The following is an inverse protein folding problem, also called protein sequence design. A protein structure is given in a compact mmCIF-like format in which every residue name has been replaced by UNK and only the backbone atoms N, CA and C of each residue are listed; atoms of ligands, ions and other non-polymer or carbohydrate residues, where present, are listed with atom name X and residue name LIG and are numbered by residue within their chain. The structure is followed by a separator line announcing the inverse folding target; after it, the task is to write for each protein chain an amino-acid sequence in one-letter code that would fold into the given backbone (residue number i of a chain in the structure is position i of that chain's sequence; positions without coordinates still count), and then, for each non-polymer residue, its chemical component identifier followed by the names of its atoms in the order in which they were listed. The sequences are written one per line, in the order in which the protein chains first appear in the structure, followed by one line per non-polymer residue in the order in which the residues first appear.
data_IF_823017145961
#
_entry.id   IF_823017145961
#
_cell.length_a   1.000
_cell.length_b   1.000
_cell.length_c   1.000
_cell.angle_alpha   90.00
_cell.angle_beta   90.00
_cell.angle_gamma   90.00
#
_symmetry.space_group_name_H-M   'P 1'
#
loop_
_entity.id
_entity.type
_entity.pdbx_description
1 polymer ?
#
# COMPACT_ATOMS: atom_id res chain seq x y z
N UNK A 1 -8.00 13.93 14.42
CA UNK A 1 -7.52 15.05 13.95
C UNK A 1 -8.23 15.07 12.03
N UNK A 2 -8.82 13.93 11.46
CA UNK A 2 -9.67 13.97 10.49
C UNK A 2 -10.83 14.67 11.27
N UNK A 3 -11.97 13.77 12.01
CA UNK A 3 -12.63 14.92 12.93
C UNK A 3 -12.88 16.07 13.02
N UNK A 4 -11.43 16.74 13.43
CA UNK A 4 -11.63 18.04 13.49
C UNK A 4 -11.29 18.83 12.19
N UNK A 5 -10.82 18.34 11.44
CA UNK A 5 -11.12 18.66 10.09
C UNK A 5 -12.38 18.60 9.44
N UNK A 6 -13.09 17.76 9.27
CA UNK A 6 -14.78 17.92 9.20
C UNK A 6 -15.32 18.87 9.91
N UNK A 7 -14.86 19.21 11.07
CA UNK A 7 -15.42 19.66 12.19
C UNK A 7 -15.16 21.48 11.78
N UNK A 8 -14.09 21.63 10.84
CA UNK A 8 -13.59 23.35 9.65
C UNK A 8 -12.62 23.81 10.95
N UNK A 9 -11.85 22.94 11.47
CA UNK A 9 -10.98 23.45 12.67
C UNK A 9 -9.47 23.75 11.91
N UNK A 10 -9.25 23.24 11.01
CA UNK A 10 -7.69 22.91 10.02
C UNK A 10 -8.63 22.53 8.97
N UNK A 11 -7.84 24.07 8.00
CA UNK A 11 -7.77 23.69 6.86
C UNK A 11 -6.69 22.78 6.11
N UNK A 12 -6.67 21.95 5.18
CA UNK A 12 -5.41 21.62 4.15
C UNK A 12 -5.17 22.20 3.34
N UNK A 13 -3.77 22.26 2.47
CA UNK A 13 -3.40 22.63 1.54
C UNK A 13 -4.07 22.42 0.10
N UNK A 14 -4.47 23.20 -0.87
CA UNK A 14 -5.31 22.97 -1.95
C UNK A 14 -4.62 21.72 -2.66
N UNK A 15 -5.38 20.91 -3.26
CA UNK A 15 -4.50 20.31 -4.13
C UNK A 15 -4.08 20.75 -5.73
N UNK A 16 -2.70 20.66 -5.51
CA UNK A 16 -1.72 21.20 -6.91
C UNK A 16 -2.14 21.00 -8.05
N UNK A 17 -2.87 19.54 -8.05
CA UNK A 17 -3.88 18.91 -9.34
C UNK A 17 -4.96 18.87 -9.29
N UNK A 18 -6.08 19.49 -8.89
CA UNK A 18 -6.85 19.09 -8.75
C UNK A 18 -7.89 17.71 -9.56
N UNK A 19 -7.14 17.52 -10.94
CA UNK A 19 -7.51 16.30 -11.75
C UNK A 19 -6.86 15.29 -11.39
N UNK A 20 -6.11 15.70 -10.48
CA UNK A 20 -5.33 13.95 -10.48
C UNK A 20 -6.10 12.90 -9.96
N UNK A 21 -6.03 11.58 -9.84
CA UNK A 21 -6.94 10.73 -9.99
C UNK A 21 -6.93 10.43 -7.88
N UNK A 22 -6.06 10.68 -7.51
CA UNK A 22 -5.90 10.85 -5.90
C UNK A 22 -6.01 12.36 -5.09
N UNK A 23 -6.31 13.27 -5.82
CA UNK A 23 -6.64 14.62 -5.00
C UNK A 23 -8.39 14.44 -5.66
N UNK A 24 -9.04 13.51 -6.94
CA UNK A 24 -10.61 13.56 -7.16
C UNK A 24 -11.27 12.46 -5.89
N UNK A 25 -10.40 11.24 -5.53
CA UNK A 25 -10.23 10.38 -4.40
C UNK A 25 -10.84 11.36 -3.01
N UNK A 26 -9.78 12.14 -2.91
CA UNK A 26 -9.78 12.55 -1.51
C UNK A 26 -10.82 13.60 -1.77
N UNK A 27 -11.40 14.24 -2.19
CA UNK A 27 -12.52 14.92 -2.13
C UNK A 27 -13.77 14.34 -1.97
N UNK A 28 -14.16 13.11 -3.17
CA UNK A 28 -15.10 12.22 -3.06
C UNK A 28 -15.42 11.95 -1.54
N UNK A 29 -14.21 11.51 -1.15
CA UNK A 29 -14.29 10.71 0.43
C UNK A 29 -14.30 12.21 1.06
N UNK A 30 -13.92 13.02 1.71
CA UNK A 30 -14.61 14.18 2.10
C UNK A 30 -15.76 14.61 2.20
N UNK A 31 -16.14 14.96 0.74
CA UNK A 31 -17.93 14.85 0.69
C UNK A 31 -18.27 13.96 1.56
N UNK A 32 -18.76 13.03 0.89
CA UNK A 32 -19.27 11.84 1.47
C UNK A 32 -19.22 11.69 3.05
N UNK A 33 -18.06 11.93 3.82
CA UNK A 33 -17.60 12.28 5.19
C UNK A 33 -18.72 13.52 5.66
N UNK A 34 -18.44 14.43 5.04
CA UNK A 34 -19.26 15.88 5.37
C UNK A 34 -20.74 15.28 4.99
N UNK A 35 -21.24 14.71 4.38
CA UNK A 35 -22.58 14.49 4.28
C UNK A 35 -23.15 13.45 5.37
N UNK A 36 -22.41 12.43 5.29
CA UNK A 36 -22.85 11.20 6.68
C UNK A 36 -22.61 12.21 7.72
N UNK A 37 -21.51 13.48 8.13
CA UNK A 37 -21.76 14.35 9.34
C UNK A 37 -23.23 14.96 9.15
N UNK A 38 -23.32 15.62 8.52
CA UNK A 38 -24.81 16.42 8.13
C UNK A 38 -26.02 15.50 8.41
N UNK A 39 -26.41 14.60 7.97
CA UNK A 39 -27.06 13.32 8.34
C UNK A 39 -26.93 13.19 10.11
N UNK A 40 -26.02 12.35 10.92
CA UNK A 40 -25.80 12.65 12.20
C UNK A 40 -26.46 13.60 12.95
N UNK A 41 -26.64 15.26 12.56
CA UNK A 41 -26.81 15.91 13.19
C UNK A 41 -25.95 16.80 13.54
N UNK A 42 -25.03 16.81 12.54
CA UNK A 42 -23.78 17.72 12.77
C UNK A 42 -22.06 17.36 13.77
N UNK A 43 -21.45 18.82 13.94
CA UNK A 43 -20.17 18.19 14.43
C UNK A 43 -20.62 18.53 15.69
N UNK A 44 -21.46 18.70 16.44
CA UNK A 44 -21.87 19.29 17.77
C UNK A 44 -21.77 18.21 18.55
N UNK A 45 -22.42 16.75 18.05
CA UNK A 45 -22.55 15.29 18.46
C UNK A 45 -21.54 14.85 18.20
N UNK A 46 -19.40 15.29 18.10
CA UNK A 46 -18.63 14.22 18.03
C UNK A 46 -18.46 13.05 18.66
N UNK A 47 -18.88 13.46 20.13
CA UNK A 47 -18.32 12.97 21.01
C UNK A 47 -19.63 11.78 21.24
N UNK A 48 -20.76 11.29 20.51
CA UNK A 48 -21.95 10.99 20.88
C UNK A 48 -21.36 9.47 19.89
N UNK A 49 -22.66 8.32 20.16
CA UNK A 49 -22.72 6.81 19.61
C UNK A 49 -22.80 6.83 18.37
N UNK A 50 -23.60 7.85 17.46
CA UNK A 50 -23.98 7.92 16.17
C UNK A 50 -22.39 8.53 15.68
N UNK A 51 -22.07 9.27 15.60
CA UNK A 51 -20.31 9.70 15.48
C UNK A 51 -19.31 8.79 15.15
N UNK A 52 -19.69 7.89 16.33
CA UNK A 52 -18.38 6.44 16.76
C UNK A 52 -18.75 5.59 15.58
N UNK A 53 -20.19 5.69 15.54
CA UNK A 53 -20.30 4.56 14.31
C UNK A 53 -20.30 4.83 12.99
N UNK A 54 -20.24 6.22 12.91
CA UNK A 54 -20.86 6.48 10.96
C UNK A 54 -19.66 7.43 10.69
N UNK A 55 -18.93 7.79 11.31
CA UNK A 55 -17.39 8.81 11.18
C UNK A 55 -16.49 8.75 11.78
N UNK A 56 -16.24 7.88 13.04
CA UNK A 56 -14.57 7.26 13.28
C UNK A 56 -14.18 6.48 12.06
N UNK A 57 -15.11 5.10 11.48
CA UNK A 57 -14.68 4.42 10.96
C UNK A 57 -13.79 5.51 9.55
N UNK A 58 -14.41 6.29 9.27
CA UNK A 58 -14.23 6.75 7.75
C UNK A 58 -12.93 7.73 8.01
N UNK A 59 -12.54 8.17 9.49
CA UNK A 59 -11.36 8.99 9.64
C UNK A 59 -10.05 8.72 9.42
N UNK A 60 -9.68 7.39 9.49
CA UNK A 60 -8.79 6.76 8.96
C UNK A 60 -8.50 6.38 7.36
N UNK A 61 -9.18 6.23 6.53
CA UNK A 61 -9.20 6.10 5.26
C UNK A 61 -9.27 7.52 4.61
N UNK A 62 -9.93 8.29 5.18
CA UNK A 62 -9.63 9.82 4.42
C UNK A 62 -7.82 9.98 5.09
N UNK A 63 -7.79 10.05 6.42
CA UNK A 63 -6.46 10.90 6.46
C UNK A 63 -5.22 9.89 5.65
N UNK A 64 -4.97 8.71 5.40
CA UNK A 64 -4.93 8.09 4.10
C UNK A 64 -4.60 8.52 3.05
N UNK A 65 -5.88 8.59 1.98
CA UNK A 65 -6.41 9.35 1.01
C UNK A 65 -5.36 10.78 1.12
N UNK A 66 -5.46 11.64 2.00
CA UNK A 66 -4.61 12.99 1.88
C UNK A 66 -3.58 12.51 2.12
N UNK A 67 -2.14 11.81 2.84
CA UNK A 67 -1.61 11.40 2.65
C UNK A 67 -0.47 11.11 1.22
N UNK A 68 -1.74 10.01 0.86
CA UNK A 68 -1.63 9.52 -0.36
C UNK A 68 -1.17 10.57 -1.48
N UNK A 69 -1.95 11.70 -2.01
CA UNK A 69 -2.21 13.20 -2.62
C UNK A 69 -1.08 13.55 -2.24
N UNK A 70 -0.67 14.06 -0.71
CA UNK A 70 0.11 15.08 -1.23
C UNK A 70 2.00 14.50 -1.14
N UNK A 71 1.86 13.01 -0.57
CA UNK A 71 3.26 12.25 -1.15
C UNK A 71 3.15 12.48 -2.95
N UNK A 72 2.41 12.13 -3.51
CA UNK A 72 2.31 11.63 -5.21
C UNK A 72 2.49 13.17 -5.66
N UNK A 73 2.10 14.77 -5.00
CA UNK A 73 2.50 15.71 -5.59
C UNK A 73 3.63 16.26 -5.40
N UNK A 74 4.34 15.53 -4.13
CA UNK A 74 5.64 16.03 -3.52
C UNK A 74 6.59 14.87 -4.63
N UNK A 75 6.26 13.66 -4.65
CA UNK A 75 6.95 12.98 -5.64
C UNK A 75 7.12 13.59 -6.81
N UNK A 76 5.95 13.93 -7.76
CA UNK A 76 5.86 14.73 -9.03
C UNK A 76 6.61 15.84 -9.03
N UNK A 77 6.66 16.45 -7.90
CA UNK A 77 7.56 17.83 -8.07
C UNK A 77 9.22 17.36 -7.87
N UNK A 78 9.52 16.09 -7.40
CA UNK A 78 10.76 15.79 -7.04
C UNK A 78 11.48 15.31 -8.32
N UNK A 79 10.81 14.94 -9.52
CA UNK A 79 10.77 14.28 -10.83
C UNK A 79 10.80 12.94 -10.99
N UNK A 80 10.22 12.53 -9.99
CA UNK A 80 9.97 10.93 -9.80
C UNK A 80 9.26 9.97 -11.03
N UNK A 81 9.69 9.24 -11.40
CA UNK A 81 9.69 8.53 -12.78
C UNK A 81 8.19 7.97 -12.95
N UNK A 82 7.34 8.97 -13.76
CA UNK A 82 6.06 8.80 -14.51
C UNK A 82 6.06 6.98 -14.08
N UNK A 83 6.36 6.58 -14.30
CA UNK A 83 6.08 4.84 -14.70
C UNK A 83 5.65 4.15 -12.68
N UNK A 84 6.57 5.16 -12.02
CA UNK A 84 6.62 4.43 -10.46
C UNK A 84 5.31 5.47 -10.12
N UNK A 85 4.99 6.60 -10.84
CA UNK A 85 3.67 7.19 -10.22
C UNK A 85 2.59 6.78 -10.13
N UNK A 86 2.60 6.52 -11.72
CA UNK A 86 0.83 5.54 -12.01
C UNK A 86 1.30 4.23 -11.29
N UNK A 87 1.91 3.44 -10.90
CA UNK A 87 1.98 2.49 -10.32
C UNK A 87 1.28 2.35 -8.79
N UNK A 88 2.13 3.66 -8.31
CA UNK A 88 1.61 3.89 -6.71
C UNK A 88 -0.05 4.52 -7.03
N UNK A 89 -0.03 5.64 -7.91
CA UNK A 89 -1.78 6.00 -8.46
C UNK A 89 -2.35 4.46 -8.07
N UNK A 90 -2.25 3.27 -8.89
CA UNK A 90 -3.14 2.05 -8.95
C UNK A 90 -2.87 1.66 -7.76
N UNK A 91 -2.23 1.70 -6.82
CA UNK A 91 -1.77 0.82 -5.83
C UNK A 91 -3.11 1.52 -4.64
N UNK A 92 -2.98 3.00 -4.72
CA UNK A 92 -3.62 3.34 -4.23
C UNK A 92 -5.07 3.72 -3.73
N UNK A 93 -5.57 3.56 -5.09
CA UNK A 93 -6.77 3.56 -5.73
C UNK A 93 -8.17 1.80 -5.55
N UNK A 94 -7.02 0.89 -5.93
CA UNK A 94 -7.22 -0.65 -6.07
C UNK A 94 -7.38 -1.18 -4.61
N UNK A 95 -7.04 -0.28 -3.44
CA UNK A 95 -7.39 -0.91 -2.26
C UNK A 95 -8.99 -0.31 -1.89
N UNK A 96 -9.52 0.81 -2.70
CA UNK A 96 -10.68 1.00 -2.51
C UNK A 96 -11.47 -0.05 -3.62
N UNK A 97 -11.20 -0.50 -4.87
CA UNK A 97 -11.66 -0.52 -5.79
C UNK A 97 -12.34 -2.27 -5.51
N UNK A 98 -11.38 -2.55 -4.63
CA UNK A 98 -11.59 -3.82 -4.27
C UNK A 98 -12.85 -4.03 -3.22
N UNK A 99 -13.13 -3.23 -2.24
CA UNK A 99 -13.55 -2.88 -1.60
C UNK A 99 -15.76 -2.51 -1.57
N UNK A 100 -15.29 -1.84 -2.66
CA UNK A 100 -16.47 -1.59 -3.58
C UNK A 100 -16.96 -1.40 -4.85
N UNK A 101 -16.30 -2.27 -5.58
CA UNK A 101 -16.56 -2.68 -7.01
C UNK A 101 -17.83 -3.61 -6.35
N UNK A 102 -18.93 -3.24 -7.50
CA UNK A 102 -19.84 -4.24 -7.94
C UNK A 102 -19.68 -4.93 -8.63
N UNK A 103 -19.01 -4.83 -9.73
CA UNK A 103 -18.66 -4.91 -11.11
C UNK A 103 -17.49 -5.84 -11.27
N UNK A 104 -17.43 -6.99 -11.46
CA UNK A 104 -16.44 -8.04 -11.77
C UNK A 104 -15.53 -7.87 -12.69
N UNK A 105 -15.97 -7.19 -13.94
CA UNK A 105 -15.65 -6.86 -14.83
C UNK A 105 -14.50 -5.86 -15.20
N UNK A 106 -15.12 -4.43 -14.32
CA UNK A 106 -14.71 -3.42 -14.10
C UNK A 106 -13.31 -3.52 -13.08
N UNK A 107 -13.45 -4.10 -12.39
CA UNK A 107 -12.42 -4.87 -11.49
C UNK A 107 -11.07 -5.74 -11.63
N UNK A 108 -11.59 -6.73 -12.87
CA UNK A 108 -10.75 -7.60 -13.48
C UNK A 108 -9.83 -6.18 -14.14
N UNK A 109 -10.43 -5.21 -15.38
CA UNK A 109 -10.06 -4.80 -15.77
C UNK A 109 -8.45 -3.67 -15.46
N UNK A 110 -9.12 -3.33 -13.81
CA UNK A 110 -8.19 -2.71 -13.74
C UNK A 110 -7.37 -3.19 -12.92
N UNK A 111 -7.24 -4.58 -12.43
CA UNK A 111 -6.42 -5.80 -11.90
C UNK A 111 -5.28 -5.88 -12.95
N UNK A 112 -6.26 -5.91 -14.38
CA UNK A 112 -4.86 -6.56 -15.75
C UNK A 112 -3.89 -4.84 -15.72
N UNK A 113 -4.17 -3.52 -16.02
CA UNK A 113 -3.99 -2.33 -15.91
C UNK A 113 -2.77 -2.53 -14.90
N UNK A 114 -3.46 -2.81 -13.62
CA UNK A 114 -2.51 -2.81 -12.42
C UNK A 114 -1.01 -3.79 -12.72
N UNK A 115 -1.14 -4.93 -13.13
CA UNK A 115 -0.48 -6.11 -13.72
C UNK A 115 0.94 -5.31 -14.56
N UNK A 116 0.04 -4.73 -15.78
CA UNK A 116 0.95 -3.92 -16.94
C UNK A 116 1.37 -2.62 -16.22
N UNK A 117 0.99 -2.18 -15.28
CA UNK A 117 1.93 -1.19 -14.63
C UNK A 117 2.90 -1.44 -13.78
N UNK A 118 2.80 -3.00 -13.11
CA UNK A 118 4.10 -3.60 -12.12
C UNK A 118 5.07 -3.80 -13.02
N UNK A 119 4.79 -4.43 -14.10
CA UNK A 119 5.76 -5.20 -15.01
C UNK A 119 6.65 -3.93 -15.70
N UNK A 120 6.12 -2.70 -15.96
CA UNK A 120 6.78 -1.73 -17.08
C UNK A 120 7.72 -1.54 -15.43
N UNK A 121 7.70 -1.29 -14.44
CA UNK A 121 7.97 -0.80 -13.32
C UNK A 121 9.52 -1.90 -12.63
N UNK A 122 9.04 -3.01 -12.56
CA UNK A 122 9.54 -3.75 -12.16
C UNK A 122 10.93 -4.19 -12.99
N UNK A 123 11.03 -3.70 -14.66
CA UNK A 123 11.80 -3.98 -15.51
C UNK A 123 13.17 -3.16 -15.18
N UNK A 124 12.74 -1.49 -15.20
CA UNK A 124 13.25 -0.52 -14.75
C UNK A 124 13.93 -0.51 -14.03
N UNK A 125 13.28 -1.30 -12.79
CA UNK A 125 13.51 -1.32 -10.98
C UNK A 125 14.80 -1.98 -11.18
N UNK A 126 14.39 -2.86 -11.47
CA UNK A 126 15.62 -4.15 -11.57
C UNK A 126 17.09 -4.33 -12.62
N UNK A 127 16.99 -2.97 -13.05
CA UNK A 127 18.17 -2.61 -14.03
C UNK A 127 18.99 -1.07 -13.10
N UNK A 128 18.07 -0.79 -13.02
CA UNK A 128 18.76 0.54 -11.97
C UNK A 128 18.90 0.29 -10.78
N UNK A 129 18.56 -1.26 -9.80
CA UNK A 129 19.33 -1.59 -8.63
C UNK A 129 20.46 -1.76 -8.99
N UNK A 130 21.01 -2.57 -10.19
CA UNK A 130 22.21 -3.27 -10.32
C UNK A 130 22.96 -2.26 -10.70
N UNK A 131 24.14 -2.41 -9.52
CA UNK A 131 24.95 -1.11 -8.88
C UNK A 131 24.86 0.13 -8.54
N UNK A 132 23.68 0.25 -7.87
CA UNK A 132 23.22 1.04 -7.02
C UNK A 132 24.45 1.84 -5.93
N UNK A 133 24.54 2.42 -5.02
CA UNK A 133 25.24 3.26 -4.32
C UNK A 133 24.72 2.22 -3.40
N UNK A 134 23.34 1.86 -2.82
CA UNK A 134 23.27 1.36 -1.66
C UNK A 134 23.96 0.03 -1.42
N UNK A 135 24.49 -0.28 -3.14
CA UNK A 135 25.15 -2.13 -3.17
C UNK A 135 26.42 -2.24 -2.23
N UNK A 136 27.02 -0.84 -1.89
CA UNK A 136 28.07 -0.84 -1.05
C UNK A 136 27.66 -1.06 0.73
N UNK A 137 27.07 -0.49 0.75
CA UNK A 137 26.00 -0.59 2.38
C UNK A 137 25.22 -2.37 2.54
N UNK A 138 25.13 -2.51 1.60
CA UNK A 138 24.25 -3.88 1.63
C UNK A 138 25.02 -4.75 1.94
N UNK A 139 25.16 -5.40 3.38
CA UNK A 139 25.04 -6.91 4.07
C UNK A 139 25.01 -7.96 4.44
N UNK A 140 23.41 -7.70 3.44
CA UNK A 140 22.28 -8.82 3.46
C UNK A 140 23.10 -10.34 2.19
N UNK A 141 23.29 -11.13 2.43
CA UNK A 141 23.54 -12.33 1.94
C UNK A 141 22.67 -13.01 0.82
N UNK A 142 21.58 -12.49 0.82
CA UNK A 142 20.71 -12.68 -0.10
C UNK A 142 21.16 -12.04 -1.48
N UNK A 143 21.97 -11.18 -1.72
CA UNK A 143 21.85 -10.30 -2.63
C UNK A 143 22.45 -10.72 -3.92
N UNK A 144 23.37 -11.68 -3.78
CA UNK A 144 24.05 -12.83 -4.89
C UNK A 144 24.00 -13.95 -4.40
N UNK A 145 23.74 -14.82 -5.33
CA UNK A 145 23.79 -16.03 -5.60
C UNK A 145 25.19 -16.98 -4.47
N UNK A 146 26.36 -15.75 -4.71
CA UNK A 146 27.65 -16.22 -4.56
C UNK A 146 27.89 -16.04 -2.43
N UNK A 147 27.31 -14.90 -2.54
CA UNK A 147 26.92 -14.14 -0.75
C UNK A 147 26.00 -15.67 -0.25
N UNK A 148 24.75 -15.69 -0.31
CA UNK A 148 23.83 -16.45 -0.56
C UNK A 148 24.78 -18.09 0.08
N UNK A 149 24.93 -18.88 -1.31
CA UNK A 149 26.03 -19.86 -0.57
C UNK A 149 27.04 -19.65 0.19
N UNK A 150 27.92 -18.65 0.13
CA UNK A 150 28.65 -18.48 1.48
C UNK A 150 28.40 -18.93 3.00
N UNK A 151 27.18 -18.04 2.99
CA UNK A 151 26.24 -17.93 4.01
C UNK A 151 25.35 -19.25 4.65
N UNK A 152 24.94 -20.19 3.27
CA UNK A 152 24.44 -21.46 3.40
C UNK A 152 25.50 -22.20 3.99
N UNK A 153 26.55 -22.10 3.66
CA UNK A 153 27.73 -23.49 4.02
C UNK A 153 28.29 -23.24 5.16
N UNK A 154 28.23 -21.46 6.04
CA UNK A 154 28.32 -21.28 7.37
C UNK A 154 27.85 -21.40 8.12
N UNK A 155 26.56 -22.05 7.84
CA UNK A 155 25.12 -22.24 8.97
C UNK A 155 25.62 -23.66 9.34
N UNK A 156 25.43 -23.99 10.51
CA UNK A 156 25.10 -25.17 11.59
C UNK A 156 23.99 -26.40 10.96
N UNK A 157 24.61 -26.95 10.36
CA UNK A 157 22.81 -28.03 9.43
C UNK A 157 23.21 -29.15 10.74
N UNK A 158 21.79 -29.32 11.34
CA UNK A 158 21.53 -30.35 12.50
C UNK A 158 20.93 -31.30 11.47
N UNK A 159 21.99 -32.82 11.40
CA UNK A 159 21.50 -34.49 11.13
C UNK A 159 20.78 -34.97 12.10
N UNK A 160 19.73 -35.37 11.77
CA UNK A 160 18.79 -36.52 12.50
C UNK A 160 19.51 -37.22 12.53
N UNK A 161 19.52 -38.59 13.77
CA UNK A 161 20.18 -39.10 13.77
C UNK A 161 20.10 -40.54 12.54
N UNK A 162 21.16 -40.83 11.96
CA UNK A 162 21.57 -41.51 11.07
C UNK A 162 21.62 -43.38 11.60
N UNK A 163 20.67 -43.38 11.58
CA UNK A 163 20.80 -45.19 12.71
C UNK A 163 19.19 -45.86 12.65
N UNK A 164 18.21 -45.92 12.14
CA UNK A 164 17.50 -46.86 12.05
C UNK A 164 17.96 -48.04 11.12
N UNK A 165 18.57 -49.20 11.45
CA UNK A 165 18.35 -50.32 10.53
C UNK A 165 17.35 -50.33 10.36
N UNK A 166 16.22 -50.30 8.88
CA UNK A 166 14.98 -51.14 9.15
C UNK A 166 15.66 -52.64 9.42
N UNK A 167 15.49 -53.02 10.40
CA UNK A 167 15.40 -54.69 10.55
C UNK A 167 14.26 -54.98 11.96
N UNK A 168 13.30 -55.44 10.80
CA UNK A 168 11.93 -56.26 11.90
C UNK A 168 10.72 -56.12 11.36
N UNK A 169 10.38 -56.81 9.96
CA UNK A 169 9.21 -57.01 9.85
C UNK A 169 9.09 -57.70 11.11
N UNK A 170 7.44 -57.67 11.48
CA UNK A 170 6.75 -58.23 12.20
C UNK A 170 6.66 -59.13 11.45
N UNK A 171 6.61 -60.59 12.20
CA UNK A 171 6.18 -61.86 11.86
C UNK A 171 4.69 -62.45 12.92
N UNK A 172 3.82 -62.22 12.25
CA UNK A 172 2.68 -62.70 13.18
C UNK A 172 1.90 -62.18 14.22
#
# INVERSE_FOLDING_TARGET
LVSELLGGKYSLPAPRDPTAVLARREQRMMEAAMSKLKDIGGYGGHRGQAFNQHILPCCRPIAEAIGHRMAYEAATELGACPKVLRLYEHMCVGTDFRQFSCDGHTLQAFEDAAVEAYDDVFADMLQSLQNSEADAYTTAPIMSNKSWAVFVDKMQAFKGPSGHARGAQPKL
#
